data_IF_384056327728
#
_entry.id   IF_384056327728
#
_cell.length_a   1.000
_cell.length_b   1.000
_cell.length_c   1.000
_cell.angle_alpha   90.00
_cell.angle_beta   90.00
_cell.angle_gamma   90.00
#
_symmetry.space_group_name_H-M   'P 1'
#
loop_
_entity.id
_entity.type
_entity.pdbx_description
1 polymer ?
#
# COMPACT_ATOMS: atom_id res chain seq x y z
N UNK A 1 16.91 -4.30 -14.19
CA UNK A 1 16.01 -3.81 -13.57
C UNK A 1 16.04 -2.11 -14.47
N UNK A 2 15.04 -1.70 -14.09
CA UNK A 2 14.26 -0.04 -14.58
C UNK A 2 14.81 0.73 -13.55
N UNK A 3 15.78 1.39 -13.76
CA UNK A 3 16.22 2.56 -12.63
C UNK A 3 14.77 3.90 -13.48
N UNK A 4 15.34 5.22 -12.42
CA UNK A 4 14.42 6.51 -12.34
C UNK A 4 14.32 6.96 -13.59
N UNK A 5 15.54 6.83 -14.54
CA UNK A 5 15.12 7.77 -15.55
C UNK A 5 14.82 6.61 -16.82
N UNK A 6 14.21 5.27 -16.69
CA UNK A 6 13.83 4.46 -17.31
C UNK A 6 12.60 4.43 -16.94
N UNK A 7 12.24 4.51 -15.86
CA UNK A 7 10.61 5.15 -15.45
C UNK A 7 10.55 6.35 -15.77
N UNK A 8 11.17 7.09 -15.68
CA UNK A 8 10.31 8.45 -16.44
C UNK A 8 9.98 8.29 -17.84
N UNK A 9 11.42 7.93 -18.73
CA UNK A 9 10.46 7.86 -19.85
C UNK A 9 10.20 6.92 -20.56
N UNK A 10 9.05 6.11 -19.22
CA UNK A 10 8.15 5.12 -19.95
C UNK A 10 6.88 5.85 -19.58
N UNK A 11 6.97 6.99 -18.26
CA UNK A 11 5.85 7.19 -17.91
C UNK A 11 5.60 8.22 -19.46
N UNK A 12 6.53 9.18 -19.84
CA UNK A 12 6.37 10.11 -20.80
C UNK A 12 5.87 9.93 -22.31
N UNK A 13 6.28 8.65 -22.71
CA UNK A 13 6.00 7.90 -23.73
C UNK A 13 4.64 7.64 -23.57
N UNK A 14 4.39 7.09 -22.78
CA UNK A 14 2.83 6.65 -22.86
C UNK A 14 1.86 8.12 -22.43
N UNK A 15 2.37 9.01 -21.94
CA UNK A 15 1.22 10.36 -22.01
C UNK A 15 0.00 10.53 -20.95
N UNK A 16 0.52 9.51 -20.04
CA UNK A 16 -0.42 8.81 -18.87
C UNK A 16 -0.05 9.04 -17.64
N UNK A 17 -1.24 9.02 -16.64
CA UNK A 17 -0.39 9.13 -15.18
C UNK A 17 0.13 8.56 -14.89
N UNK A 18 0.86 8.59 -13.90
CA UNK A 18 1.55 7.61 -12.95
C UNK A 18 1.19 6.32 -12.49
N UNK A 19 -0.22 6.46 -12.55
CA UNK A 19 -1.26 4.97 -12.19
C UNK A 19 -0.67 3.71 -12.87
N UNK A 20 -0.93 4.04 -14.44
CA UNK A 20 -0.92 2.93 -15.47
C UNK A 20 0.90 2.41 -15.03
N UNK A 21 1.65 3.01 -14.49
CA UNK A 21 2.98 2.53 -14.66
C UNK A 21 2.99 2.14 -13.24
N UNK A 22 2.48 2.32 -12.47
CA UNK A 22 2.59 2.34 -10.76
C UNK A 22 1.65 0.36 -10.64
N UNK A 23 0.40 0.73 -11.40
CA UNK A 23 -0.16 -0.50 -11.73
C UNK A 23 0.41 -1.92 -12.06
N UNK A 24 1.39 -1.55 -13.52
CA UNK A 24 2.40 -2.07 -13.73
C UNK A 24 3.47 -3.24 -13.07
N UNK A 25 3.57 -1.88 -12.22
CA UNK A 25 4.71 -2.46 -11.18
C UNK A 25 4.21 -3.42 -10.16
N UNK A 26 2.98 -3.07 -9.79
CA UNK A 26 2.23 -3.93 -8.66
C UNK A 26 1.56 -5.49 -9.11
N UNK A 27 1.23 -5.52 -10.22
CA UNK A 27 1.51 -6.73 -11.10
C UNK A 27 2.56 -7.35 -11.21
N UNK A 28 3.65 -6.77 -11.80
CA UNK A 28 5.19 -7.51 -11.67
C UNK A 28 5.40 -8.44 -10.70
N UNK A 29 5.39 -7.39 -9.44
CA UNK A 29 5.43 -7.69 -7.72
C UNK A 29 4.55 -8.77 -7.46
N UNK A 30 3.44 -9.09 -7.57
CA UNK A 30 2.62 -10.08 -7.28
C UNK A 30 2.90 -11.27 -8.15
N UNK A 31 3.04 -11.02 -9.63
CA UNK A 31 3.44 -12.02 -10.14
C UNK A 31 4.71 -12.87 -9.55
N UNK A 32 5.93 -11.80 -9.07
CA UNK A 32 6.70 -12.38 -8.94
C UNK A 32 7.02 -13.17 -6.92
N UNK A 33 5.83 -12.20 -6.61
CA UNK A 33 6.01 -13.52 -4.97
C UNK A 33 4.78 -14.57 -4.77
N UNK A 34 4.05 -14.13 -6.14
CA UNK A 34 2.77 -14.83 -5.54
C UNK A 34 1.83 -14.68 -5.26
N UNK A 35 1.66 -13.16 -4.35
CA UNK A 35 0.83 -13.13 -3.09
C UNK A 35 0.06 -12.07 -3.62
N UNK A 36 -0.64 -11.36 -3.03
CA UNK A 36 -1.57 -10.77 -3.31
C UNK A 36 -0.88 -9.10 -2.73
N UNK A 37 -0.69 -7.74 -3.48
CA UNK A 37 0.11 -6.72 -3.42
C UNK A 37 -1.11 -5.45 -3.31
N UNK A 38 -1.17 -5.09 -2.67
CA UNK A 38 -2.00 -3.57 -2.03
C UNK A 38 -0.54 -2.38 -1.95
N UNK A 39 -1.53 -1.72 -2.50
CA UNK A 39 -0.64 0.34 -2.47
C UNK A 39 -1.62 0.86 -1.37
N UNK A 40 -0.79 1.05 -0.67
CA UNK A 40 -1.62 2.27 0.38
C UNK A 40 -0.69 3.11 1.35
N UNK A 41 -0.96 4.14 0.51
CA UNK A 41 0.20 5.20 0.10
C UNK A 41 -0.57 6.63 0.41
N UNK A 42 0.01 7.62 1.01
CA UNK A 42 -0.11 8.97 0.86
C UNK A 42 0.58 9.78 0.24
N UNK A 43 0.03 11.42 -0.60
CA UNK A 43 0.82 12.09 -1.30
C UNK A 43 1.27 13.16 -0.60
N UNK A 44 1.19 13.30 0.80
CA UNK A 44 1.43 14.41 1.88
C UNK A 44 2.89 15.16 1.43
N UNK A 45 3.52 14.09 1.38
CA UNK A 45 5.02 14.90 0.98
C UNK A 45 4.78 16.08 -0.42
N UNK A 46 4.30 15.54 -1.36
CA UNK A 46 4.11 16.14 -2.61
C UNK A 46 3.16 17.21 -2.63
N UNK A 47 2.19 16.51 -1.85
CA UNK A 47 0.65 17.47 -2.06
C UNK A 47 0.49 17.49 -0.33
N UNK A 48 0.98 18.93 0.69
CA UNK A 48 0.60 18.30 1.70
C UNK A 48 -0.76 19.67 1.83
N UNK A 49 -1.12 19.73 1.08
CA UNK A 49 -2.58 20.53 1.54
C UNK A 49 -3.52 19.99 0.82
N UNK A 50 -3.39 19.05 0.36
CA UNK A 50 -4.62 18.02 -0.34
C UNK A 50 -5.37 17.21 0.68
N UNK A 51 -6.42 17.00 0.56
CA UNK A 51 -7.78 16.29 1.06
C UNK A 51 -6.97 14.74 1.31
N UNK A 52 -7.87 14.38 2.41
CA UNK A 52 -7.50 12.73 2.37
C UNK A 52 -6.06 12.19 2.82
N UNK A 53 -4.95 13.25 3.16
CA UNK A 53 -3.76 12.77 3.75
C UNK A 53 -3.29 11.47 4.25
N UNK A 54 -4.21 11.86 5.92
CA UNK A 54 -4.31 10.98 7.03
C UNK A 54 -5.36 9.55 7.02
N UNK A 55 -5.26 8.60 7.85
CA UNK A 55 -5.06 7.68 8.18
C UNK A 55 -6.83 7.55 8.34
N UNK A 56 -7.94 7.43 8.10
CA UNK A 56 -9.25 7.92 7.87
C UNK A 56 -10.50 6.46 7.90
N UNK A 57 -10.87 6.33 8.73
CA UNK A 57 -12.51 5.44 8.11
C UNK A 57 -12.52 5.24 6.90
N UNK A 58 -12.96 5.94 6.33
CA UNK A 58 -13.10 5.99 4.80
C UNK A 58 -12.29 5.32 3.83
N UNK A 59 -10.88 4.80 4.49
CA UNK A 59 -9.82 4.26 4.21
C UNK A 59 -10.59 2.80 3.69
N UNK A 60 -10.96 2.31 4.93
CA UNK A 60 -11.73 0.99 5.24
C UNK A 60 -12.27 0.48 4.26
N UNK A 61 -13.16 1.74 3.74
CA UNK A 61 -13.80 0.91 2.35
C UNK A 61 -12.93 0.73 1.15
N UNK A 62 -11.77 1.34 0.77
CA UNK A 62 -11.14 1.53 -0.47
C UNK A 62 -10.22 -0.12 0.26
N UNK A 63 -9.73 -0.64 1.17
CA UNK A 63 -9.31 -2.31 1.61
C UNK A 63 -10.72 -3.22 1.30
N UNK A 64 -11.61 -2.39 1.63
CA UNK A 64 -13.28 -3.81 1.64
C UNK A 64 -12.97 -3.93 -0.24
N UNK A 65 -12.97 -2.83 -1.19
CA UNK A 65 -13.46 -2.53 -2.03
C UNK A 65 -12.34 -3.69 -3.31
N UNK A 66 -10.77 -3.20 -2.77
CA UNK A 66 -9.74 -3.98 -3.30
C UNK A 66 -9.66 -5.16 -2.59
N UNK A 67 -9.73 -5.49 -1.41
CA UNK A 67 -10.04 -7.12 -1.36
C UNK A 67 -10.86 -7.74 -1.84
N UNK A 68 -12.02 -7.79 -2.22
CA UNK A 68 -13.37 -8.09 -2.07
C UNK A 68 -13.03 -9.76 -3.35
N UNK A 69 -12.79 -9.15 -4.37
CA UNK A 69 -12.35 -10.30 -5.26
C UNK A 69 -10.72 -10.96 -5.35
N UNK A 70 -10.11 -10.94 -4.30
CA UNK A 70 -8.94 -11.65 -4.39
C UNK A 70 -8.78 -13.15 -3.37
N UNK A 71 -7.78 -13.43 -3.47
CA UNK A 71 -8.05 -15.25 -3.28
C UNK A 71 -6.91 -14.94 -1.63
N UNK A 72 -7.63 -14.74 -0.30
CA UNK A 72 -7.31 -14.47 0.64
C UNK A 72 -6.15 -15.48 0.75
N UNK A 73 -6.21 -16.65 0.42
CA UNK A 73 -5.38 -17.96 1.28
C UNK A 73 -3.77 -17.20 0.32
N UNK A 74 -3.36 -16.50 -0.46
CA UNK A 74 -2.35 -15.96 -1.52
C UNK A 74 -1.45 -14.88 -0.19
N UNK A 75 -2.12 -14.30 1.27
CA UNK A 75 -1.43 -13.76 1.81
C UNK A 75 -1.64 -12.12 1.23
N UNK A 76 -0.93 -11.26 1.97
CA UNK A 76 -1.04 -10.20 1.21
C UNK A 76 0.15 -9.12 1.67
N UNK A 77 0.73 -8.92 0.52
CA UNK A 77 2.02 -7.56 0.28
C UNK A 77 1.77 -6.01 1.04
N UNK A 78 1.24 -5.64 1.46
CA UNK A 78 0.77 -4.38 1.85
C UNK A 78 2.28 -3.29 1.85
N UNK A 79 2.06 -2.01 0.66
CA UNK A 79 3.09 -1.39 0.51
C UNK A 79 2.58 -0.05 0.87
N UNK A 80 3.25 0.38 1.97
CA UNK A 80 2.62 1.77 2.99
C UNK A 80 3.62 2.56 2.92
N UNK A 81 3.34 3.99 2.77
CA UNK A 81 3.92 5.32 2.65
C UNK A 81 2.83 6.17 3.21
N UNK A 82 3.00 6.22 4.71
CA UNK A 82 1.71 7.00 5.23
C UNK A 82 2.26 8.60 6.08
N UNK A 83 1.42 9.74 6.34
CA UNK A 83 2.12 10.41 7.40
C UNK A 83 1.54 9.99 9.01
N UNK A 84 0.58 8.69 9.23
CA UNK A 84 -0.45 8.31 10.01
C UNK A 84 -1.63 9.10 10.45
N UNK A 85 -2.53 8.82 11.35
CA UNK A 85 -3.65 9.06 11.33
C UNK A 85 -4.68 8.91 12.40
N UNK A 86 -5.68 8.37 12.54
CA UNK A 86 -6.56 8.45 13.53
C UNK A 86 -6.45 7.11 13.80
N UNK A 87 -6.24 6.43 15.10
CA UNK A 87 -5.43 5.34 15.87
C UNK A 87 -6.80 4.81 15.65
N UNK A 88 -8.03 4.95 16.06
CA UNK A 88 -9.30 3.88 15.89
C UNK A 88 -9.57 3.55 14.11
N UNK A 89 -9.31 4.53 13.83
CA UNK A 89 -9.48 3.88 12.10
C UNK A 89 -8.28 2.86 11.50
N UNK A 90 -7.21 3.10 12.02
CA UNK A 90 -6.08 2.35 12.43
C UNK A 90 -5.93 1.01 12.20
N UNK A 91 -6.99 0.94 13.72
CA UNK A 91 -6.82 -0.21 14.21
C UNK A 91 -7.93 -1.15 13.73
N UNK A 92 -9.29 -0.45 13.15
CA UNK A 92 -10.09 -1.21 12.33
C UNK A 92 -9.68 -1.65 11.30
N UNK A 93 -8.86 -1.26 10.49
CA UNK A 93 -7.88 -1.62 9.26
C UNK A 93 -7.11 -2.60 9.76
N UNK A 94 -6.57 -2.46 9.90
CA UNK A 94 -5.78 -3.93 11.09
C UNK A 94 -6.70 -4.78 11.48
N UNK A 95 -7.44 -4.62 12.00
CA UNK A 95 -8.54 -5.77 12.08
C UNK A 95 -8.86 -6.84 10.93
N UNK A 96 -9.51 -5.81 10.21
CA UNK A 96 -10.07 -6.36 8.89
C UNK A 96 -8.96 -7.06 7.98
N UNK A 97 -7.95 -6.83 7.90
CA UNK A 97 -6.92 -6.82 7.14
C UNK A 97 -6.25 -8.49 7.91
N UNK A 98 -6.06 -8.74 9.27
CA UNK A 98 -6.11 -9.96 10.12
C UNK A 98 -7.09 -11.04 10.11
N UNK A 99 -8.20 -10.27 9.88
CA UNK A 99 -9.70 -11.32 9.53
C UNK A 99 -9.76 -11.88 7.93
N UNK A 100 -9.03 -11.01 7.23
CA UNK A 100 -9.13 -11.77 5.43
C UNK A 100 -7.56 -12.78 5.49
N UNK A 101 -6.50 -12.29 6.09
CA UNK A 101 -5.33 -12.62 5.46
C UNK A 101 -4.89 -13.30 6.72
N UNK A 102 -5.12 -13.70 7.93
CA UNK A 102 -4.80 -13.83 8.93
C UNK A 102 -3.67 -13.27 9.74
N UNK A 103 -2.37 -14.02 9.96
CA UNK A 103 -0.83 -13.42 10.12
C UNK A 103 -0.05 -13.31 8.58
N UNK A 104 -0.52 -13.30 7.79
CA UNK A 104 0.21 -13.77 6.88
C UNK A 104 -0.14 -12.77 5.63
N UNK A 105 0.66 -11.61 6.01
CA UNK A 105 0.40 -9.87 5.83
C UNK A 105 2.38 -9.41 6.36
N UNK A 106 2.64 -9.34 4.78
CA UNK A 106 4.37 -8.80 5.00
C UNK A 106 3.80 -7.08 4.81
N UNK A 107 4.73 -6.20 5.27
CA UNK A 107 4.42 -4.63 5.31
C UNK A 107 5.45 -4.34 4.47
N UNK A 108 5.63 -3.90 3.29
CA UNK A 108 6.77 -3.24 2.85
C UNK A 108 6.95 -1.42 2.64
N UNK A 109 7.61 -0.97 3.18
CA UNK A 109 8.41 -0.12 3.55
C UNK A 109 8.83 1.08 2.36
N UNK A 110 8.75 1.49 1.61
CA UNK A 110 9.67 1.91 0.32
C UNK A 110 10.54 3.41 1.23
N UNK A 111 9.91 3.94 1.99
CA UNK A 111 10.50 5.34 2.45
C UNK A 111 9.51 5.71 3.91
N UNK A 112 8.80 5.88 4.27
CA UNK A 112 7.81 6.36 5.68
C UNK A 112 6.55 5.76 5.71
N UNK A 113 6.41 5.30 7.47
CA UNK A 113 5.26 4.68 7.72
C UNK A 113 5.44 5.26 9.29
N UNK A 114 4.45 6.27 9.46
CA UNK A 114 5.15 7.25 10.61
C UNK A 114 3.33 7.38 11.76
N UNK A 115 3.53 7.03 12.80
CA UNK A 115 2.53 7.05 14.12
C UNK A 115 1.81 5.70 13.99
N UNK A 116 0.77 6.03 13.68
CA UNK A 116 -0.25 5.17 13.10
C UNK A 116 -0.12 4.59 11.86
N UNK A 117 0.69 4.33 11.02
CA UNK A 117 0.94 3.82 10.19
C UNK A 117 2.05 3.32 10.82
N UNK A 118 3.51 3.02 11.48
CA UNK A 118 4.16 2.26 12.50
C UNK A 118 2.87 0.76 12.71
N UNK A 119 1.94 1.11 13.69
CA UNK A 119 1.20 0.49 13.68
C UNK A 119 0.41 -0.55 12.82
N UNK A 120 0.02 -0.42 11.91
CA UNK A 120 -0.07 -1.24 10.58
C UNK A 120 1.51 -2.12 10.73
N UNK A 121 2.12 -1.32 10.17
CA UNK A 121 3.70 -2.17 9.61
C UNK A 121 3.87 -3.29 10.89
N UNK A 122 3.70 -2.88 12.43
CA UNK A 122 4.34 -3.88 13.43
C UNK A 122 3.11 -4.78 13.68
N UNK A 123 1.55 -4.73 13.14
CA UNK A 123 0.70 -5.82 13.12
C UNK A 123 1.07 -6.95 12.11
N UNK A 124 2.02 -6.63 10.80
CA UNK A 124 2.24 -7.31 10.39
C UNK A 124 3.47 -8.41 10.73
N UNK A 125 3.21 -9.78 10.09
CA UNK A 125 4.50 -11.08 10.38
C UNK A 125 6.18 -10.65 9.57
N UNK A 126 5.95 -9.31 8.94
CA UNK A 126 7.21 -9.31 8.48
C UNK A 126 7.11 -7.61 8.01
N UNK A 127 8.66 -7.39 7.78
CA UNK A 127 8.81 -5.95 7.46
C UNK A 127 9.37 -5.63 6.67
N UNK A 128 9.60 -5.61 5.72
CA UNK A 128 10.48 -5.03 4.75
C UNK A 128 10.90 -3.49 3.97
N UNK A 129 12.02 -2.99 4.68
CA UNK A 129 12.25 -1.65 4.75
C UNK A 129 13.15 -1.45 3.02
N UNK A 130 12.65 -0.22 2.45
CA UNK A 130 13.82 0.62 1.68
C UNK A 130 14.80 1.08 1.81
#
# INVERSE_FOLDING_TARGET
>A
MANWSDLLSEINKRGSTHDIIRRKYLKKLSSLTKRNTIAYYSGWLQKPNAPNLSISDSDKNGFMNAISKLDTSKGLDLILHTPGGETAATESIVDYLRQKFGENIRAIVPQLAMSAGTMIACATKEIIMG
#
